data_IF_854912081662
#
_entry.id   IF_854912081662
#
_cell.length_a   1.000
_cell.length_b   1.000
_cell.length_c   1.000
_cell.angle_alpha   90.00
_cell.angle_beta   90.00
_cell.angle_gamma   90.00
#
_symmetry.space_group_name_H-M   'P 1'
#
loop_
_entity.id
_entity.type
_entity.pdbx_description
1 polymer ?
#
# COMPACT_ATOMS: atom_id res chain seq x y z
N UNK A 1 17.03 42.35 40.97
CA UNK A 1 16.78 40.63 40.42
C UNK A 1 16.26 40.76 39.07
N UNK A 2 16.86 40.09 38.11
CA UNK A 2 16.64 40.38 36.82
C UNK A 2 15.92 39.63 36.59
N UNK A 3 15.06 39.45 36.20
CA UNK A 3 14.27 38.17 35.14
C UNK A 3 13.78 38.72 33.85
N UNK A 4 14.47 37.97 33.00
CA UNK A 4 14.12 38.08 31.63
C UNK A 4 15.73 37.64 30.92
N UNK A 5 15.27 36.19 30.03
CA UNK A 5 16.50 36.00 29.19
C UNK A 5 15.06 34.82 28.43
N UNK A 6 14.60 35.28 27.90
CA UNK A 6 13.53 34.43 26.70
C UNK A 6 14.77 34.39 25.49
N UNK A 7 15.16 33.04 25.80
CA UNK A 7 15.77 32.50 24.77
C UNK A 7 15.03 32.50 23.21
N UNK A 8 15.70 33.49 22.31
CA UNK A 8 15.09 33.61 20.67
C UNK A 8 15.39 32.52 20.21
N UNK A 9 14.68 31.23 19.81
CA UNK A 9 14.68 30.59 18.91
C UNK A 9 15.54 30.82 17.37
N UNK A 10 16.27 30.35 17.15
CA UNK A 10 17.00 30.85 15.70
C UNK A 10 16.21 30.62 14.90
N UNK A 11 15.66 31.68 14.15
CA UNK A 11 14.86 31.71 12.59
C UNK A 11 15.40 30.81 11.72
N UNK A 12 14.49 29.31 11.10
CA UNK A 12 15.02 28.39 10.31
C UNK A 12 15.26 29.27 9.04
N UNK A 13 16.37 29.38 8.59
CA UNK A 13 16.73 29.84 7.51
C UNK A 13 15.98 29.34 5.94
N UNK A 14 15.21 29.96 5.66
CA UNK A 14 14.61 29.92 4.11
C UNK A 14 15.65 29.67 2.82
N UNK A 15 15.20 27.94 2.80
CA UNK A 15 15.94 27.04 1.83
C UNK A 15 15.32 27.61 0.27
N UNK A 16 15.79 27.63 -0.78
CA UNK A 16 14.85 27.82 -2.14
C UNK A 16 14.36 26.46 -2.34
N UNK A 17 13.33 26.35 -2.15
CA UNK A 17 12.62 25.20 -2.52
C UNK A 17 12.40 25.11 -4.17
N UNK A 18 12.93 24.36 -4.85
CA UNK A 18 12.91 24.40 -6.35
C UNK A 18 11.88 23.82 -6.84
N UNK A 19 10.63 24.63 -7.40
CA UNK A 19 9.61 24.36 -7.89
C UNK A 19 9.51 23.76 -9.38
N UNK A 20 8.88 22.72 -9.56
CA UNK A 20 8.70 22.13 -10.85
C UNK A 20 8.38 23.22 -12.25
N UNK A 21 9.09 23.24 -13.30
CA UNK A 21 8.93 24.30 -14.11
C UNK A 21 7.73 23.65 -14.96
N UNK A 22 6.76 25.00 -14.39
CA UNK A 22 5.10 25.36 -15.35
C UNK A 22 4.82 24.59 -16.75
N UNK A 23 4.84 23.50 -17.10
CA UNK A 23 4.49 23.24 -18.33
C UNK A 23 3.55 24.01 -18.57
N UNK A 24 3.03 24.85 -20.02
CA UNK A 24 1.87 25.62 -19.96
C UNK A 24 0.51 24.71 -20.44
N UNK A 25 -0.09 24.44 -19.65
CA UNK A 25 -1.74 23.82 -19.63
C UNK A 25 -2.41 24.08 -20.68
N UNK A 26 -2.97 23.71 -21.63
CA UNK A 26 -4.20 23.62 -22.61
C UNK A 26 -4.49 22.42 -21.53
N UNK A 27 -6.08 23.06 -21.57
CA UNK A 27 -7.38 21.81 -21.14
C UNK A 27 -7.24 20.65 -21.60
N UNK A 28 -7.33 20.12 -21.78
CA UNK A 28 -7.86 18.24 -22.19
C UNK A 28 -9.29 18.63 -21.84
N UNK A 29 -9.55 18.35 -23.32
CA UNK A 29 -11.21 18.24 -24.13
C UNK A 29 -12.03 17.04 -23.05
N UNK A 30 -12.75 17.36 -22.94
CA UNK A 30 -13.69 15.74 -22.18
C UNK A 30 -13.60 14.81 -22.66
N UNK A 31 -13.94 13.52 -22.04
CA UNK A 31 -13.90 12.59 -23.29
C UNK A 31 -15.08 11.70 -23.59
N UNK A 32 -15.35 11.43 -24.59
CA UNK A 32 -16.77 11.10 -25.24
C UNK A 32 -17.08 10.21 -24.21
N UNK A 33 -18.33 10.00 -23.98
CA UNK A 33 -19.09 8.63 -23.26
C UNK A 33 -18.70 7.60 -23.89
N UNK A 34 -18.28 6.57 -23.49
CA UNK A 34 -17.50 4.79 -23.73
C UNK A 34 -19.15 4.68 -23.83
N UNK A 35 -18.81 3.17 -24.89
CA UNK A 35 -20.33 2.72 -25.60
C UNK A 35 -20.53 1.52 -24.19
N UNK A 36 -21.74 1.48 -23.67
CA UNK A 36 -22.51 -0.17 -23.28
C UNK A 36 -21.63 -0.91 -23.06
N UNK A 37 -21.34 -1.54 -21.93
CA UNK A 37 -20.32 -2.65 -21.90
C UNK A 37 -21.60 -4.02 -21.93
N UNK A 38 -21.56 -4.52 -22.68
CA UNK A 38 -22.51 -5.92 -22.97
C UNK A 38 -22.51 -7.26 -21.54
N UNK A 39 -23.59 -7.12 -21.06
CA UNK A 39 -23.58 -7.96 -20.00
C UNK A 39 -22.86 -9.92 -20.09
N UNK A 40 -21.99 -9.79 -18.79
CA UNK A 40 -21.18 -10.85 -18.96
C UNK A 40 -22.25 -12.32 -19.16
N UNK A 41 -21.83 -13.34 -20.23
CA UNK A 41 -22.32 -14.47 -20.15
C UNK A 41 -21.94 -15.51 -19.50
N UNK A 42 -22.76 -15.98 -18.72
CA UNK A 42 -22.48 -16.82 -17.40
C UNK A 42 -21.76 -18.32 -17.90
N UNK A 43 -20.49 -17.82 -17.41
CA UNK A 43 -19.76 -19.67 -18.08
C UNK A 43 -20.29 -20.42 -17.02
N UNK A 44 -20.93 -21.73 -16.50
CA UNK A 44 -21.64 -22.44 -16.05
C UNK A 44 -20.70 -23.13 -15.62
N UNK A 45 -20.06 -23.21 -14.49
CA UNK A 45 -18.68 -24.13 -13.93
C UNK A 45 -19.16 -25.68 -13.96
N UNK A 46 -18.67 -26.86 -14.80
CA UNK A 46 -19.48 -28.07 -14.32
C UNK A 46 -18.89 -28.69 -13.15
N UNK A 47 -19.66 -28.94 -12.22
CA UNK A 47 -18.93 -29.50 -11.08
C UNK A 47 -18.68 -30.90 -11.15
N UNK A 48 -17.41 -31.07 -11.31
CA UNK A 48 -16.46 -32.69 -10.85
C UNK A 48 -16.70 -33.20 -9.70
N UNK A 49 -17.51 -34.01 -9.83
CA UNK A 49 -18.01 -34.85 -8.83
C UNK A 49 -17.05 -36.09 -8.57
N UNK A 50 -16.27 -36.38 -7.37
CA UNK A 50 -15.67 -37.23 -7.32
C UNK A 50 -16.12 -39.16 -7.41
N UNK A 51 -15.47 -39.83 -7.51
CA UNK A 51 -16.04 -41.45 -7.97
C UNK A 51 -16.25 -41.65 -6.55
N UNK A 52 -17.59 -42.22 -6.23
CA UNK A 52 -18.19 -43.14 -5.36
C UNK A 52 -17.23 -44.46 -5.04
N UNK A 53 -16.64 -44.63 -4.06
CA UNK A 53 -16.23 -46.03 -3.47
C UNK A 53 -17.04 -46.98 -3.31
N UNK A 54 -17.22 -48.39 -3.73
CA UNK A 54 -17.91 -49.28 -3.80
C UNK A 54 -18.29 -49.78 -2.15
N UNK A 55 -19.72 -49.86 -1.68
CA UNK A 55 -20.02 -49.97 -0.25
C UNK A 55 -19.13 -51.73 0.11
N UNK A 56 -18.62 -51.82 0.87
CA UNK A 56 -18.06 -53.24 1.37
C UNK A 56 -19.59 -53.63 2.14
N UNK A 57 -20.57 -54.73 2.21
CA UNK A 57 -21.06 -55.00 3.13
C UNK A 57 -20.09 -56.16 4.20
N UNK A 58 -20.61 -55.39 5.56
CA UNK A 58 -20.17 -56.47 6.61
C UNK A 58 -21.69 -57.49 6.47
N UNK A 59 -20.74 -58.83 7.34
CA UNK A 59 -21.33 -59.89 7.15
C UNK A 59 -22.18 -59.98 8.67
N UNK A 60 -23.04 -59.96 8.72
CA UNK A 60 -24.57 -60.55 9.86
C UNK A 60 -23.89 -61.55 10.81
N UNK A 61 -23.54 -61.25 11.78
CA UNK A 61 -23.70 -62.21 12.98
C UNK A 61 -24.34 -63.13 13.40
N UNK A 62 -24.61 -64.06 13.43
CA UNK A 62 -25.72 -65.79 13.65
C UNK A 62 -25.70 -65.08 15.11
N UNK A 63 -26.71 -65.91 15.31
CA UNK A 63 -26.86 -65.70 16.50
C UNK A 63 -26.79 -66.84 17.69
N UNK A 64 -26.26 -66.85 18.57
CA UNK A 64 -26.09 -68.16 19.68
C UNK A 64 -27.41 -67.06 21.28
N UNK A 65 -28.37 -68.58 20.90
CA UNK A 65 -29.12 -68.17 22.42
C UNK A 65 -28.59 -68.12 23.79
N UNK A 66 -28.28 -67.82 24.41
CA UNK A 66 -27.59 -68.05 25.92
C UNK A 66 -27.98 -67.15 27.22
N UNK A 67 -28.70 -67.45 28.19
CA UNK A 67 -28.87 -67.32 29.46
C UNK A 67 -29.05 -65.65 29.90
N UNK A 68 -30.43 -65.38 30.43
CA UNK A 68 -30.41 -64.28 31.33
C UNK A 68 -29.66 -63.63 32.44
N UNK A 69 -28.83 -62.64 32.54
CA UNK A 69 -28.59 -61.92 33.71
C UNK A 69 -28.88 -60.84 34.04
N UNK A 70 -29.82 -60.57 34.66
CA UNK A 70 -30.19 -59.37 35.24
C UNK A 70 -28.87 -58.28 35.13
N UNK A 71 -28.36 -57.46 34.42
CA UNK A 71 -28.15 -56.50 34.63
C UNK A 71 -28.28 -55.36 34.91
N UNK A 72 -28.61 -54.98 35.92
CA UNK A 72 -28.98 -53.15 36.30
C UNK A 72 -28.32 -52.25 35.73
N UNK A 73 -28.30 -51.97 34.33
CA UNK A 73 -27.71 -50.73 33.74
C UNK A 73 -27.96 -49.39 34.54
N UNK A 74 -26.41 -49.50 35.30
CA UNK A 74 -26.31 -48.05 36.27
C UNK A 74 -26.12 -47.19 34.67
N UNK A 75 -27.06 -46.42 34.16
CA UNK A 75 -26.38 -44.89 33.53
C UNK A 75 -25.57 -44.57 34.19
N UNK A 76 -24.33 -44.33 33.30
CA UNK A 76 -23.41 -43.45 33.66
C UNK A 76 -23.92 -42.03 33.96
N UNK A 77 -23.83 -41.03 34.93
CA UNK A 77 -24.63 -40.15 34.94
C UNK A 77 -23.74 -38.91 33.65
N UNK A 78 -24.60 -38.66 32.54
CA UNK A 78 -23.84 -37.39 31.98
C UNK A 78 -23.45 -36.79 32.00
N UNK A 79 -21.74 -36.43 31.69
CA UNK A 79 -20.83 -35.15 32.58
C UNK A 79 -21.95 -34.13 31.98
N UNK A 80 -23.08 -33.77 32.75
CA UNK A 80 -23.28 -32.39 32.24
C UNK A 80 -22.51 -31.33 32.60
N UNK A 81 -22.24 -30.26 31.71
CA UNK A 81 -21.44 -29.15 32.35
C UNK A 81 -21.88 -28.93 33.66
N UNK A 82 -21.03 -28.65 34.64
CA UNK A 82 -21.12 -27.88 35.20
C UNK A 82 -21.51 -26.69 35.76
N UNK A 83 -22.49 -25.65 36.88
CA UNK A 83 -22.84 -25.32 36.51
C UNK A 83 -22.39 -23.49 36.60
N UNK A 84 -21.12 -23.65 37.43
CA UNK A 84 -20.17 -22.76 37.43
C UNK A 84 -19.71 -22.44 36.14
N UNK A 85 -19.49 -23.27 35.01
CA UNK A 85 -18.54 -23.38 33.78
C UNK A 85 -20.19 -22.99 32.91
N UNK A 86 -21.34 -23.30 33.12
CA UNK A 86 -22.74 -22.75 32.72
C UNK A 86 -22.66 -21.04 33.03
N UNK A 87 -22.39 -20.57 33.62
CA UNK A 87 -22.67 -19.03 34.32
C UNK A 87 -21.32 -18.51 33.91
N UNK A 88 -20.45 -18.83 33.54
CA UNK A 88 -19.18 -18.27 33.24
C UNK A 88 -19.18 -18.03 31.83
N UNK A 89 -19.70 -19.13 30.78
CA UNK A 89 -20.26 -19.40 29.44
C UNK A 89 -21.28 -18.24 29.26
N UNK A 90 -22.61 -18.38 30.09
CA UNK A 90 -23.57 -16.96 29.90
C UNK A 90 -23.22 -15.00 30.35
N UNK A 91 -22.14 -15.61 31.64
CA UNK A 91 -21.57 -13.94 31.78
C UNK A 91 -20.47 -13.71 30.15
N UNK A 92 -19.54 -14.48 29.74
CA UNK A 92 -18.91 -14.57 28.59
C UNK A 92 -19.88 -14.30 26.95
N UNK A 93 -20.76 -14.52 26.97
CA UNK A 93 -21.09 -14.46 25.95
C UNK A 93 -22.32 -13.34 25.77
N UNK A 94 -22.82 -12.77 26.81
CA UNK A 94 -23.08 -11.77 27.23
C UNK A 94 -22.54 -10.27 27.11
N UNK A 95 -21.00 -10.70 27.50
CA UNK A 95 -19.84 -9.48 27.43
C UNK A 95 -19.83 -9.49 26.18
N UNK A 96 -19.55 -10.65 25.38
CA UNK A 96 -19.28 -10.47 24.15
C UNK A 96 -20.40 -9.66 22.78
N UNK A 97 -21.94 -10.15 23.21
CA UNK A 97 -22.96 -9.63 23.07
C UNK A 97 -23.29 -8.17 23.12
N UNK A 98 -22.50 -7.73 24.14
CA UNK A 98 -22.73 -6.28 24.39
C UNK A 98 -21.97 -5.59 24.09
N UNK A 99 -20.74 -5.59 23.86
CA UNK A 99 -19.33 -5.39 22.98
C UNK A 99 -19.40 -5.48 21.36
N UNK A 100 -19.82 -6.40 20.62
CA UNK A 100 -20.55 -6.54 18.96
C UNK A 100 -21.65 -5.61 18.88
N UNK A 101 -22.59 -5.22 20.00
CA UNK A 101 -23.60 -4.08 19.95
C UNK A 101 -23.38 -2.78 20.18
N UNK A 102 -22.11 -2.30 20.77
CA UNK A 102 -21.56 -1.69 20.96
C UNK A 102 -20.66 -0.83 19.18
N UNK A 103 -19.81 -2.14 19.25
CA UNK A 103 -18.73 -1.95 18.05
C UNK A 103 -19.98 -1.74 16.83
N UNK A 104 -21.25 -2.05 16.78
CA UNK A 104 -22.33 -2.16 15.75
C UNK A 104 -22.70 -0.61 15.62
N UNK A 105 -23.31 -0.10 17.13
CA UNK A 105 -23.36 0.95 16.85
C UNK A 105 -22.52 1.95 17.04
N UNK A 106 -21.47 1.70 17.21
CA UNK A 106 -20.52 2.55 17.00
C UNK A 106 -19.79 2.95 15.03
N UNK A 107 -20.10 1.84 14.75
CA UNK A 107 -19.86 1.34 13.81
C UNK A 107 -21.02 2.57 12.30
N UNK A 108 -22.13 2.25 12.56
CA UNK A 108 -23.82 2.50 11.93
C UNK A 108 -23.48 4.49 12.40
N UNK A 109 -23.39 4.87 13.24
CA UNK A 109 -22.96 6.25 14.03
C UNK A 109 -21.83 6.76 12.89
N UNK A 110 -20.59 5.97 12.63
CA UNK A 110 -19.46 6.43 11.98
C UNK A 110 -19.73 7.02 10.67
N UNK A 111 -20.69 6.01 10.13
CA UNK A 111 -21.23 5.76 8.71
C UNK A 111 -22.25 6.61 8.40
N UNK A 112 -23.12 6.70 9.45
CA UNK A 112 -23.89 8.11 8.85
C UNK A 112 -23.39 9.45 9.05
N UNK A 113 -22.18 9.67 10.17
CA UNK A 113 -21.27 10.83 9.51
C UNK A 113 -20.73 11.51 8.44
N UNK A 114 -20.22 9.92 7.88
CA UNK A 114 -19.65 9.75 6.84
C UNK A 114 -20.32 10.33 5.51
N UNK A 115 -21.37 9.25 5.23
CA UNK A 115 -22.27 10.21 4.13
C UNK A 115 -22.52 11.25 4.52
N UNK A 116 -22.60 12.38 5.95
CA UNK A 116 -22.89 13.68 5.57
C UNK A 116 -21.64 14.17 5.22
N UNK A 117 -20.38 14.32 5.11
CA UNK A 117 -19.66 14.89 3.98
C UNK A 117 -18.77 14.88 3.02
N UNK A 118 -18.83 16.25 2.39
CA UNK A 118 -18.93 16.57 0.98
C UNK A 118 -17.09 16.64 1.27
N UNK A 119 -16.34 15.47 0.73
CA UNK A 119 -15.06 15.30 0.25
C UNK A 119 -14.90 15.59 -1.27
N UNK A 120 -14.09 16.36 -0.79
CA UNK A 120 -13.34 16.77 -2.49
C UNK A 120 -12.26 15.11 -2.92
N UNK A 121 -12.01 15.22 -3.88
CA UNK A 121 -11.18 13.92 -4.78
C UNK A 121 -9.70 14.09 -4.24
N UNK A 122 -9.39 15.44 -4.22
CA UNK A 122 -8.14 15.95 -3.76
C UNK A 122 -8.43 16.19 -2.35
N UNK A 123 -7.54 15.85 -1.64
CA UNK A 123 -7.23 15.43 -0.06
C UNK A 123 -5.95 15.79 0.06
N UNK A 124 -5.20 16.19 -0.55
CA UNK A 124 -3.56 16.39 -0.83
C UNK A 124 -3.48 17.54 0.34
N UNK A 125 -4.05 18.71 0.24
CA UNK A 125 -4.11 19.28 1.48
C UNK A 125 -3.56 19.03 3.04
N UNK A 126 -4.76 18.39 3.52
CA UNK A 126 -4.70 17.84 4.93
C UNK A 126 -2.95 16.92 5.41
N UNK A 127 -2.34 16.86 4.03
CA UNK A 127 -1.00 16.76 5.02
C UNK A 127 -0.07 17.72 5.23
N UNK A 128 -0.10 18.75 4.77
CA UNK A 128 0.58 20.19 5.42
C UNK A 128 0.04 20.50 6.93
N UNK A 129 -1.09 20.16 7.26
CA UNK A 129 -1.37 20.08 8.64
C UNK A 129 -1.04 19.17 9.50
N UNK A 130 -1.16 17.88 9.08
CA UNK A 130 -1.17 16.55 10.17
C UNK A 130 0.60 15.85 9.79
N UNK A 131 1.59 16.72 9.13
CA UNK A 131 2.84 16.37 8.66
C UNK A 131 3.81 16.36 9.99
N UNK A 132 3.36 17.03 11.24
CA UNK A 132 3.96 16.83 12.67
C UNK A 132 3.63 16.13 13.72
N UNK A 133 2.49 15.32 13.31
CA UNK A 133 1.83 14.19 14.34
C UNK A 133 1.98 13.13 13.31
N UNK A 134 2.44 13.43 12.16
CA UNK A 134 2.01 11.89 11.20
C UNK A 134 2.03 10.93 11.62
N UNK A 135 3.83 10.72 12.04
CA UNK A 135 4.45 9.45 12.30
C UNK A 135 3.97 8.56 13.50
N UNK A 136 3.41 10.01 14.46
CA UNK A 136 2.69 9.10 15.81
C UNK A 136 1.72 8.58 15.29
N UNK A 137 0.76 9.48 14.10
CA UNK A 137 -0.90 8.43 13.75
C UNK A 137 -0.34 7.29 13.17
N UNK A 138 0.45 6.98 12.59
CA UNK A 138 0.42 6.00 11.71
C UNK A 138 1.44 4.65 12.56
N UNK A 139 1.91 4.85 13.26
CA UNK A 139 2.87 4.12 14.52
C UNK A 139 2.49 2.93 14.39
N UNK A 140 1.25 2.68 15.66
CA UNK A 140 0.52 1.56 15.89
C UNK A 140 -0.07 0.98 14.95
N UNK A 141 -0.92 1.30 13.71
CA UNK A 141 -1.15 0.65 12.70
C UNK A 141 0.20 -0.11 11.92
N UNK A 142 0.81 0.69 11.53
CA UNK A 142 2.21 0.04 11.02
C UNK A 142 2.75 -0.88 11.19
N UNK A 143 3.49 -1.02 12.76
CA UNK A 143 3.47 -2.11 13.60
C UNK A 143 2.79 -2.96 13.48
N UNK A 144 1.30 -2.95 13.95
CA UNK A 144 0.27 -3.91 13.73
C UNK A 144 0.28 -4.83 12.64
N UNK A 145 0.32 -4.06 11.04
CA UNK A 145 0.09 -4.70 10.08
C UNK A 145 1.51 -5.13 9.76
N UNK A 146 3.21 -5.10 10.21
CA UNK A 146 4.23 -5.08 10.32
C UNK A 146 4.57 -4.62 8.40
N UNK A 147 4.23 -3.49 8.23
CA UNK A 147 4.87 -2.65 7.06
C UNK A 147 6.41 -2.06 7.07
N UNK A 148 6.71 -2.23 8.26
CA UNK A 148 8.30 -1.80 8.27
C UNK A 148 8.58 -3.02 7.27
N UNK A 149 8.33 -4.11 7.71
CA UNK A 149 9.58 -5.10 7.01
C UNK A 149 9.09 -5.32 5.83
N UNK A 150 7.80 -4.83 5.33
CA UNK A 150 7.56 -4.82 3.90
C UNK A 150 8.06 -3.58 3.32
N UNK A 151 7.94 -2.68 3.83
CA UNK A 151 8.89 -1.20 3.25
C UNK A 151 10.16 -2.03 3.09
N UNK A 152 10.84 -2.16 4.06
CA UNK A 152 12.26 -2.78 4.25
C UNK A 152 12.65 -3.75 2.20
N UNK A 153 11.90 -4.71 2.81
CA UNK A 153 12.13 -5.92 1.91
C UNK A 153 11.74 -5.31 0.37
N UNK A 154 10.84 -4.26 0.09
CA UNK A 154 10.62 -3.13 -1.22
C UNK A 154 12.22 -2.42 -1.33
N UNK A 155 12.46 -1.48 -0.71
CA UNK A 155 13.06 -0.52 -0.89
C UNK A 155 14.66 -1.28 -0.88
N UNK A 156 14.97 -1.90 -0.61
CA UNK A 156 16.39 -2.70 -0.04
C UNK A 156 15.92 -2.97 -2.18
N UNK A 157 15.32 -3.24 -3.24
CA UNK A 157 14.99 -3.94 -4.09
C UNK A 157 16.39 -2.06 -5.23
N UNK A 158 15.77 -0.93 -4.17
CA UNK A 158 16.20 0.11 -4.84
C UNK A 158 17.67 0.33 -5.53
N UNK A 159 17.83 0.52 -6.74
CA UNK A 159 19.04 1.01 -7.38
C UNK A 159 19.05 2.10 -7.92
N UNK A 160 20.75 2.90 -8.58
CA UNK A 160 20.84 3.50 -9.24
C UNK A 160 20.18 5.01 -8.75
N UNK A 161 19.95 5.72 -10.04
CA UNK A 161 19.19 6.77 -9.85
C UNK A 161 17.78 6.71 -8.98
N UNK A 162 17.31 6.62 -8.03
CA UNK A 162 16.19 6.46 -7.57
C UNK A 162 15.21 7.84 -7.54
N UNK A 163 14.33 7.46 -7.84
CA UNK A 163 12.89 8.58 -7.34
C UNK A 163 12.31 8.28 -6.36
N UNK A 164 12.04 8.52 -5.27
CA UNK A 164 11.03 8.30 -4.27
C UNK A 164 10.01 9.37 -4.08
N UNK A 165 8.81 9.26 -4.68
CA UNK A 165 7.73 10.02 -4.34
C UNK A 165 6.20 9.99 -3.54
N UNK A 166 5.83 10.96 -3.14
CA UNK A 166 4.96 10.71 -1.99
C UNK A 166 5.94 10.31 -0.54
N UNK A 167 6.97 11.10 -0.51
CA UNK A 167 8.03 10.62 0.44
C UNK A 167 7.70 10.92 1.98
N UNK A 168 6.75 11.40 1.91
CA UNK A 168 5.77 11.97 3.35
C UNK A 168 7.10 12.40 4.45
N UNK A 169 6.82 11.92 5.42
CA UNK A 169 8.06 12.40 6.60
C UNK A 169 9.18 11.47 6.76
N UNK A 170 10.07 10.60 5.78
CA UNK A 170 10.65 9.56 5.07
C UNK A 170 10.76 8.52 6.12
N UNK A 171 9.80 7.83 6.04
CA UNK A 171 9.45 6.66 6.69
C UNK A 171 10.67 5.14 5.44
N UNK A 172 11.10 5.53 4.98
CA UNK A 172 11.45 4.58 3.49
C UNK A 172 13.12 4.89 4.29
N UNK A 173 13.67 6.01 4.57
CA UNK A 173 15.22 6.49 4.85
C UNK A 173 15.71 5.43 5.48
N UNK A 174 15.22 4.89 6.32
CA UNK A 174 16.16 3.11 7.09
C UNK A 174 17.11 2.59 6.33
N UNK A 175 15.58 2.06 5.63
CA UNK A 175 15.64 1.32 4.28
C UNK A 175 16.35 0.74 2.92
N UNK A 176 17.28 2.56 3.05
CA UNK A 176 18.18 2.95 1.63
C UNK A 176 19.81 2.24 1.93
N UNK A 177 19.94 1.59 0.55
CA UNK A 177 21.59 1.33 0.79
C UNK A 177 21.92 2.28 -0.24
N UNK A 178 22.67 3.21 0.26
CA UNK A 178 23.54 4.27 -0.65
C UNK A 178 24.71 3.69 -0.77
N UNK A 179 24.84 4.43 -1.90
CA UNK A 179 26.16 3.77 -2.35
C UNK A 179 26.30 2.56 -3.41
N UNK A 180 26.68 2.70 -4.62
CA UNK A 180 26.65 1.85 -5.63
C UNK A 180 28.05 0.46 -5.28
N UNK A 181 27.39 -0.49 -5.28
CA UNK A 181 28.56 -1.64 -5.16
C UNK A 181 28.50 -3.20 -6.71
N UNK A 182 29.39 -3.68 -7.05
CA UNK A 182 28.97 -4.70 -7.98
C UNK A 182 28.89 -5.99 -6.84
N UNK A 183 28.16 -6.78 -7.42
CA UNK A 183 27.50 -7.92 -6.54
C UNK A 183 26.84 -8.75 -7.69
N UNK A 184 25.45 -9.81 -6.97
CA UNK A 184 25.20 -10.63 -7.94
C UNK A 184 23.27 -10.66 -8.12
N UNK A 185 22.50 -10.46 -8.50
CA UNK A 185 20.79 -10.58 -8.45
C UNK A 185 20.36 -11.79 -8.01
N UNK A 186 19.10 -12.08 -7.86
CA UNK A 186 18.81 -13.24 -6.98
C UNK A 186 19.14 -14.51 -8.12
N UNK A 187 19.20 -14.57 -10.00
CA UNK A 187 19.50 -15.40 -10.40
C UNK A 187 21.03 -15.73 -10.28
N UNK A 188 21.73 -14.86 -9.65
CA UNK A 188 23.42 -14.89 -9.53
C UNK A 188 24.09 -14.42 -10.37
N UNK A 189 23.71 -13.60 -11.83
CA UNK A 189 23.98 -12.73 -12.69
C UNK A 189 24.39 -11.42 -12.06
N UNK A 190 25.75 -11.02 -12.67
CA UNK A 190 26.11 -9.49 -12.59
C UNK A 190 25.52 -8.52 -12.57
N UNK A 191 25.32 -7.71 -11.43
CA UNK A 191 24.51 -6.67 -11.09
C UNK A 191 24.99 -5.29 -10.75
N UNK A 192 24.91 -4.12 -10.24
CA UNK A 192 25.20 -3.09 -9.63
C UNK A 192 23.92 -3.22 -8.98
N UNK A 193 24.06 -3.07 -7.36
CA UNK A 193 23.35 -2.82 -5.68
C UNK A 193 23.37 -1.44 -5.37
N UNK A 194 22.39 -1.50 -4.81
CA UNK A 194 22.93 0.29 -4.14
C UNK A 194 21.72 1.64 -4.86
N UNK A 195 22.03 2.43 -4.01
CA UNK A 195 21.56 3.96 -4.94
C UNK A 195 22.89 4.76 -5.19
N UNK A 196 22.47 4.96 -6.52
CA UNK A 196 24.31 6.33 -6.76
C UNK A 196 23.49 7.86 -5.94
N UNK A 197 22.39 7.72 -6.28
CA UNK A 197 21.52 8.85 -6.10
C UNK A 197 20.10 9.17 -5.37
N UNK A 198 19.51 9.41 -4.18
CA UNK A 198 17.98 9.45 -4.49
C UNK A 198 17.24 11.09 -4.59
N UNK A 199 16.19 10.86 -5.00
CA UNK A 199 15.57 11.78 -4.98
C UNK A 199 13.83 11.97 -4.24
N UNK A 200 13.52 12.97 -3.74
CA UNK A 200 12.70 12.85 -2.55
C UNK A 200 11.91 13.37 -3.50
N UNK A 201 10.44 13.37 -3.23
CA UNK A 201 9.63 14.19 -3.93
C UNK A 201 7.99 14.00 -2.96
N UNK A 202 7.62 15.37 -2.42
CA UNK A 202 6.47 15.14 -1.60
C UNK A 202 5.48 16.65 -2.49
N UNK A 203 4.30 16.42 -2.80
CA UNK A 203 3.50 17.49 -2.72
C UNK A 203 3.47 18.27 -1.64
N UNK A 204 3.68 18.30 -0.75
CA UNK A 204 3.63 19.02 0.89
C UNK A 204 5.42 19.48 1.08
N UNK A 205 5.65 20.48 1.26
CA UNK A 205 6.68 21.42 1.81
C UNK A 205 6.94 20.75 2.74
N UNK A 206 6.04 20.60 3.68
CA UNK A 206 6.40 20.43 5.31
C UNK A 206 6.91 18.56 5.67
N UNK A 207 6.08 18.23 4.85
CA UNK A 207 6.86 16.76 4.34
C UNK A 207 8.17 16.15 3.64
N UNK A 208 8.17 17.42 2.80
CA UNK A 208 9.98 17.62 1.51
C UNK A 208 10.71 18.04 3.35
N UNK A 209 10.43 18.72 3.94
CA UNK A 209 11.24 18.76 5.30
C UNK A 209 11.65 18.24 6.09
N UNK A 210 10.57 17.62 6.77
CA UNK A 210 10.82 16.54 7.69
C UNK A 210 11.85 15.33 7.03
N UNK A 211 11.80 15.30 5.91
CA UNK A 211 12.21 14.07 5.45
C UNK A 211 13.98 14.23 4.84
N UNK A 212 13.91 15.46 4.48
CA UNK A 212 15.19 16.13 4.41
C UNK A 212 16.14 16.58 5.65
N UNK A 213 15.76 16.58 6.82
CA UNK A 213 16.05 16.75 8.70
C UNK A 213 16.49 15.45 8.94
N UNK A 214 15.69 14.57 8.40
CA UNK A 214 15.66 12.64 8.53
C UNK A 214 16.93 12.34 8.45
N UNK A 215 16.85 12.74 6.54
CA UNK A 215 17.96 12.51 6.04
C UNK A 215 19.24 12.78 6.43
N UNK A 216 19.80 13.90 6.32
CA UNK A 216 20.83 14.68 6.84
C UNK A 216 21.28 13.97 8.09
N UNK A 217 20.53 13.64 8.82
CA UNK A 217 20.93 13.28 10.00
C UNK A 217 21.07 11.10 10.11
N UNK A 218 20.48 10.64 9.25
CA UNK A 218 20.63 9.37 8.77
C UNK A 218 22.19 9.10 7.97
N UNK A 219 22.47 10.35 6.93
CA UNK A 219 23.52 10.10 6.23
C UNK A 219 23.99 11.42 5.76
N UNK A 220 24.65 12.09 6.86
CA UNK A 220 25.32 13.27 6.30
C UNK A 220 26.16 13.38 5.27
N UNK A 221 26.09 12.33 4.83
CA UNK A 221 27.72 12.37 3.50
C UNK A 221 27.41 12.11 2.13
N UNK A 222 26.08 11.95 2.33
CA UNK A 222 24.92 10.96 0.82
C UNK A 222 24.60 11.75 0.14
N UNK A 223 24.43 11.93 -1.10
CA UNK A 223 23.81 13.32 -2.34
C UNK A 223 22.05 12.05 -1.95
N UNK A 224 21.71 13.80 -1.70
CA UNK A 224 20.01 13.96 -2.29
C UNK A 224 19.51 14.71 -2.36
N UNK A 225 18.55 15.09 -3.57
CA UNK A 225 17.31 15.90 -4.03
C UNK A 225 16.55 16.09 -3.38
N UNK A 226 16.07 17.16 -2.82
CA UNK A 226 14.76 17.68 -2.10
C UNK A 226 13.75 18.54 -2.80
N UNK A 227 12.79 17.76 -3.52
CA UNK A 227 11.79 18.79 -3.80
C UNK A 227 10.31 18.59 -3.97
N UNK A 228 9.74 19.86 -3.63
CA UNK A 228 8.18 19.71 -3.13
C UNK A 228 7.46 19.98 -4.77
N UNK A 229 6.74 19.10 -5.12
CA UNK A 229 6.22 18.87 -6.26
C UNK A 229 5.07 17.88 -6.50
N UNK A 230 4.28 18.03 -7.50
CA UNK A 230 3.32 16.76 -7.97
C UNK A 230 4.42 16.21 -8.56
N UNK A 231 4.08 14.87 -8.16
CA UNK A 231 4.96 13.48 -8.93
C UNK A 231 4.77 13.18 -10.16
N UNK A 232 3.22 14.08 -10.50
CA UNK A 232 2.64 13.53 -12.10
C UNK A 232 3.30 14.54 -12.79
N UNK A 233 4.46 15.52 -12.54
CA UNK A 233 4.99 16.48 -13.09
C UNK A 233 6.64 16.58 -12.84
N UNK A 234 6.94 15.31 -11.96
CA UNK A 234 8.60 15.44 -11.90
C UNK A 234 9.09 15.00 -13.46
N UNK A 235 10.14 15.79 -13.36
CA UNK A 235 11.43 15.86 -14.59
C UNK A 235 12.30 14.79 -14.19
N UNK A 236 12.68 14.22 -15.26
CA UNK A 236 13.91 13.17 -15.32
C UNK A 236 15.09 13.97 -14.81
N UNK A 237 16.26 12.88 -13.93
CA UNK A 237 17.43 13.95 -13.42
C UNK A 237 18.01 14.47 -14.40
N UNK A 238 18.72 15.78 -14.46
CA UNK A 238 19.24 16.69 -15.11
C UNK A 238 20.61 15.49 -15.26
N UNK A 239 21.08 16.07 -16.39
CA UNK A 239 22.73 15.58 -16.91
C UNK A 239 23.62 15.74 -15.75
N UNK A 240 23.30 17.16 -15.04
CA UNK A 240 24.39 16.99 -14.03
C UNK A 240 24.35 16.75 -13.14
N UNK A 241 23.13 15.90 -12.64
CA UNK A 241 22.97 14.91 -11.55
C UNK A 241 24.21 13.57 -11.84
N UNK A 242 24.62 12.96 -12.92
CA UNK A 242 25.88 12.41 -13.76
C UNK A 242 27.37 12.77 -13.49
N UNK A 243 27.58 13.09 -12.30
CA UNK A 243 29.14 13.80 -12.62
C UNK A 243 30.20 12.47 -12.18
N UNK A 244 30.57 13.18 -13.58
CA UNK A 244 32.10 11.52 -13.84
C UNK A 244 31.59 10.48 -14.91
N UNK A 245 30.79 10.10 -15.60
CA UNK A 245 30.64 9.43 -16.53
C UNK A 245 30.05 10.03 -17.80
N UNK A 246 30.76 10.49 -18.81
CA UNK A 246 30.89 10.82 -20.27
C UNK A 246 29.34 10.15 -20.81
N UNK A 247 28.14 10.29 -20.57
CA UNK A 247 27.35 9.78 -21.18
C UNK A 247 26.79 9.70 -22.51
N UNK A 248 26.81 9.15 -23.21
CA UNK A 248 26.02 8.81 -24.83
C UNK A 248 24.72 9.92 -24.81
N UNK A 249 24.56 10.92 -25.81
CA UNK A 249 23.81 11.27 -26.23
C UNK A 249 22.19 10.83 -26.11
N UNK A 250 21.18 11.08 -25.04
CA UNK A 250 19.86 10.57 -24.79
C UNK A 250 19.23 10.97 -23.81
N UNK A 251 18.45 10.69 -23.27
CA UNK A 251 17.24 11.22 -22.54
C UNK A 251 17.62 10.52 -21.26
N UNK A 252 18.02 11.20 -20.07
CA UNK A 252 18.37 10.42 -18.60
C UNK A 252 17.00 10.08 -18.01
N UNK A 253 17.26 8.79 -17.71
CA UNK A 253 16.11 8.43 -16.52
C UNK A 253 16.19 7.85 -15.22
N UNK A 254 14.76 7.52 -14.56
CA UNK A 254 15.50 7.12 -13.29
C UNK A 254 15.27 5.50 -13.16
N UNK A 255 16.41 4.33 -12.87
CA UNK A 255 16.64 3.34 -12.60
C UNK A 255 15.16 2.91 -11.93
N UNK A 256 15.35 3.21 -10.65
CA UNK A 256 14.54 2.86 -9.96
C UNK A 256 13.05 4.11 -9.09
N UNK A 257 11.76 4.24 -9.07
CA UNK A 257 10.91 4.62 -8.39
C UNK A 257 10.33 3.66 -7.61
N UNK A 258 10.16 4.41 -6.20
CA UNK A 258 9.80 3.97 -5.49
C UNK A 258 8.60 4.75 -4.91
N UNK A 259 7.36 4.29 -4.59
CA UNK A 259 6.16 4.80 -3.54
C UNK A 259 5.29 3.79 -3.17
N UNK A 260 5.35 4.63 -1.48
CA UNK A 260 4.34 3.81 -0.54
C UNK A 260 3.44 4.72 0.01
N UNK A 261 2.22 4.03 -0.05
CA UNK A 261 0.96 4.95 0.72
C UNK A 261 0.77 5.99 0.18
N UNK A 262 0.66 6.08 -1.45
CA UNK A 262 1.39 7.34 -1.60
C UNK A 262 -0.79 7.24 -2.86
N UNK A 263 -1.08 6.73 -3.79
CA UNK A 263 -1.96 6.40 -4.43
C UNK A 263 -3.16 7.06 -4.37
N UNK A 264 -3.57 6.52 -2.90
CA UNK A 264 -4.71 6.83 -2.18
C UNK A 264 -4.76 8.29 -2.65
N UNK A 265 -4.06 9.19 -2.19
CA UNK A 265 -4.09 10.28 -2.10
C UNK A 265 -4.54 11.61 -3.25
N UNK A 266 -4.05 11.18 -4.10
CA UNK A 266 -3.20 11.49 -5.68
C UNK A 266 -4.97 11.77 -6.50
N UNK A 267 -5.02 12.86 -6.88
CA UNK A 267 -6.58 13.46 -7.58
C UNK A 267 -6.72 12.51 -8.69
N UNK A 268 -5.55 11.84 -9.77
CA UNK A 268 -5.22 11.14 -10.53
C UNK A 268 -4.06 9.95 -10.59
N UNK A 269 -4.52 9.14 -9.95
CA UNK A 269 -2.89 8.24 -9.65
C UNK A 269 -3.03 6.97 -10.97
N UNK A 270 -3.65 7.00 -12.19
CA UNK A 270 -3.86 6.70 -13.31
C UNK A 270 -1.91 7.20 -14.22
N UNK A 271 -3.16 8.38 -14.05
CA UNK A 271 -2.24 9.36 -15.18
C UNK A 271 -0.56 9.61 -14.52
N UNK A 272 -0.69 9.47 -12.73
CA UNK A 272 0.96 9.68 -12.10
C UNK A 272 1.20 8.65 -12.51
N UNK A 273 0.89 7.29 -12.62
CA UNK A 273 1.64 5.67 -12.56
C UNK A 273 1.62 6.08 -14.22
N UNK A 274 1.61 6.45 -15.41
CA UNK A 274 1.46 6.45 -16.13
C UNK A 274 2.73 7.19 -16.66
N UNK A 275 2.71 8.47 -16.21
CA UNK A 275 3.68 9.88 -16.12
C UNK A 275 5.25 9.07 -15.56
N UNK A 276 5.15 8.10 -14.43
CA UNK A 276 6.02 7.69 -13.65
C UNK A 276 7.14 6.84 -14.80
N UNK A 277 6.15 6.07 -15.19
CA UNK A 277 6.37 5.11 -16.16
C UNK A 277 7.47 5.65 -17.38
N UNK A 278 6.82 6.96 -17.43
CA UNK A 278 7.75 7.77 -18.96
C UNK A 278 8.84 8.13 -18.38
N UNK A 279 9.45 8.69 -17.06
CA UNK A 279 10.23 8.85 -16.20
C UNK A 279 11.69 7.54 -15.70
N UNK A 280 10.96 6.97 -16.23
CA UNK A 280 11.43 5.26 -15.29
C UNK A 280 12.67 4.78 -16.80
N UNK A 281 13.47 3.94 -16.20
CA UNK A 281 14.48 3.66 -17.81
C UNK A 281 13.50 2.53 -18.21
N UNK A 282 13.79 2.44 -19.59
CA UNK A 282 12.49 1.66 -20.49
C UNK A 282 13.13 0.19 -20.61
N UNK A 283 13.94 -0.37 -20.11
CA UNK A 283 14.72 -1.65 -20.57
C UNK A 283 14.86 -2.19 -18.78
N UNK A 284 15.43 -2.05 -18.16
CA UNK A 284 15.87 -2.47 -16.85
C UNK A 284 15.46 -2.01 -15.98
N UNK A 285 14.83 -0.65 -15.52
CA UNK A 285 14.05 0.40 -14.64
C UNK A 285 12.79 -0.36 -13.81
N UNK A 286 12.98 -0.05 -12.54
CA UNK A 286 11.29 -0.89 -12.27
C UNK A 286 10.71 0.24 -10.87
N UNK A 287 9.54 0.58 -11.24
CA UNK A 287 9.01 0.74 -10.27
C UNK A 287 8.49 0.29 -9.00
N UNK A 288 8.54 0.56 -8.01
CA UNK A 288 8.61 -0.17 -6.38
C UNK A 288 6.99 -0.14 -6.29
N UNK A 289 6.09 -0.64 -6.13
CA UNK A 289 4.99 0.25 -5.19
C UNK A 289 4.40 -0.52 -3.55
N UNK A 290 3.99 0.22 -2.62
CA UNK A 290 3.76 -0.48 -1.53
C UNK A 290 2.06 0.58 -1.12
N UNK A 291 0.98 -0.11 -1.28
CA UNK A 291 0.02 0.60 -1.36
C UNK A 291 -1.08 -0.20 -0.11
N UNK A 292 -2.04 0.58 0.24
CA UNK A 292 -3.51 0.22 0.68
C UNK A 292 -4.76 0.30 -0.77
N UNK A 293 -5.77 -0.19 -0.30
CA UNK A 293 -6.70 -0.11 -1.12
C UNK A 293 -7.78 -1.30 -1.23
N UNK A 294 -8.72 -1.88 -2.40
CA UNK A 294 -9.84 -2.68 -1.73
C UNK A 294 -8.69 -4.04 -2.03
N UNK A 295 -10.36 -5.14 -1.18
CA UNK A 295 -9.87 -6.53 -0.54
C UNK A 295 -9.99 -7.04 -1.57
N UNK A 296 -9.92 -8.30 -1.55
CA UNK A 296 -10.27 -9.87 -2.10
C UNK A 296 -11.70 -9.71 -1.95
N UNK A 297 -12.11 -9.08 -0.91
CA UNK A 297 -13.82 -9.61 0.13
C UNK A 297 -14.85 -8.48 -0.09
N UNK A 298 -15.84 -8.64 -0.89
CA UNK A 298 -16.67 -7.54 -1.09
C UNK A 298 -17.15 -7.07 0.73
N UNK A 299 -17.11 -7.67 1.29
CA UNK A 299 -17.58 -7.85 3.00
C UNK A 299 -16.87 -6.34 3.62
N UNK A 300 -15.69 -6.66 3.24
CA UNK A 300 -14.42 -5.55 3.61
C UNK A 300 -14.31 -4.76 2.62
N UNK A 301 -14.78 -4.91 1.74
CA UNK A 301 -14.35 -3.35 0.47
C UNK A 301 -16.08 -2.62 0.96
N UNK A 302 -17.12 -3.04 1.81
CA UNK A 302 -18.26 -2.18 1.87
C UNK A 302 -18.17 -1.77 3.37
N UNK A 303 -17.37 -2.45 4.12
CA UNK A 303 -17.00 -1.23 5.21
C UNK A 303 -15.69 -0.32 5.00
N UNK A 304 -15.08 -0.32 3.71
CA UNK A 304 -13.67 0.74 3.14
C UNK A 304 -14.80 1.89 2.51
N UNK A 305 -15.65 1.55 2.13
CA UNK A 305 -16.29 2.33 1.00
C UNK A 305 -17.41 3.45 2.01
N UNK A 306 -17.87 2.86 2.39
CA UNK A 306 -19.02 3.27 3.76
C UNK A 306 -17.93 4.13 4.91
N UNK A 307 -16.98 3.99 4.81
CA UNK A 307 -16.46 4.89 5.62
C UNK A 307 -15.17 5.78 5.03
N UNK A 308 -15.31 5.48 3.97
CA UNK A 308 -13.96 6.07 3.20
C UNK A 308 -14.24 7.75 2.92
N UNK A 309 -15.06 8.51 2.79
CA UNK A 309 -15.17 9.64 2.93
C UNK A 309 -14.83 10.26 4.58
N UNK A 310 -15.11 10.01 5.65
CA UNK A 310 -14.90 10.34 6.99
C UNK A 310 -13.02 9.73 6.83
N UNK A 311 -12.71 9.01 6.33
CA UNK A 311 -11.38 8.36 6.38
C UNK A 311 -10.46 9.67 5.25
N UNK A 312 -11.07 9.63 4.63
CA UNK A 312 -10.11 10.80 3.25
C UNK A 312 -10.41 12.34 4.26
N UNK A 313 -11.38 12.61 4.43
CA UNK A 313 -11.28 14.04 5.22
C UNK A 313 -10.14 14.15 6.20
N UNK A 314 -10.25 12.78 7.37
CA UNK A 314 -9.29 13.03 8.46
C UNK A 314 -8.26 12.78 8.32
N UNK A 315 -7.43 11.77 7.26
CA UNK A 315 -6.36 11.55 6.61
C UNK A 315 -5.73 11.58 5.75
N UNK A 316 -6.34 12.44 4.33
CA UNK A 316 -5.99 12.72 3.19
C UNK A 316 -6.12 11.44 2.33
N UNK A 317 -6.53 10.69 2.77
CA UNK A 317 -6.49 8.98 1.81
C UNK A 317 -7.58 8.35 1.79
N UNK A 318 -8.06 8.70 0.12
CA UNK A 318 -9.32 7.69 -0.02
C UNK A 318 -8.73 6.11 -0.37
N UNK A 319 -8.35 5.42 0.96
CA UNK A 319 -8.39 4.00 1.40
C UNK A 319 -9.14 3.15 0.37
N UNK A 320 -10.48 3.09 -0.19
CA UNK A 320 -11.10 2.22 -0.83
C UNK A 320 -10.74 2.05 -2.39
N UNK A 321 -9.92 2.30 -2.86
CA UNK A 321 -9.43 2.58 -4.65
C UNK A 321 -8.71 1.12 -4.75
N UNK A 322 -8.82 0.97 -5.89
CA UNK A 322 -8.75 -0.93 -6.45
C UNK A 322 -7.40 -0.02 -6.93
N UNK A 323 -6.40 -0.87 -6.27
CA UNK A 323 -4.98 -0.26 -6.80
C UNK A 323 -4.47 -1.56 -8.00
N UNK A 324 -5.28 -2.46 -8.07
CA UNK A 324 -5.20 -3.22 -9.17
C UNK A 324 -5.51 -2.88 -10.74
N UNK A 325 -6.90 -2.17 -10.57
CA UNK A 325 -7.43 -1.68 -11.76
C UNK A 325 -6.46 -0.02 -11.82
N UNK A 326 -6.07 0.45 -11.02
CA UNK A 326 -4.98 1.62 -11.07
C UNK A 326 -3.67 1.43 -11.85
N UNK A 327 -3.43 0.41 -11.95
CA UNK A 327 -2.08 -0.65 -12.53
C UNK A 327 -2.44 -0.96 -13.30
N UNK A 328 -3.17 -1.42 -13.67
CA UNK A 328 -3.82 -2.52 -14.90
C UNK A 328 -4.11 -0.85 -16.28
N UNK A 329 -4.93 0.26 -15.75
CA UNK A 329 -5.02 1.29 -16.39
C UNK A 329 -4.15 1.91 -16.99
N UNK A 330 -2.85 2.18 -15.71
CA UNK A 330 -1.52 2.98 -16.53
C UNK A 330 -1.01 2.43 -17.61
N UNK A 331 -1.62 1.26 -18.26
CA UNK A 331 -0.49 0.51 -18.92
C UNK A 331 1.09 -0.05 -18.70
N UNK A 332 1.62 0.12 -17.35
CA UNK A 332 2.64 -0.47 -17.20
C UNK A 332 2.90 -2.46 -17.17
N UNK A 333 3.86 -2.77 -16.86
CA UNK A 333 4.04 -4.30 -17.04
C UNK A 333 4.23 -4.74 -15.96
N UNK A 334 3.44 -5.91 -15.53
CA UNK A 334 3.64 -6.18 -13.64
C UNK A 334 4.81 -7.33 -13.54
N UNK A 335 5.68 -7.20 -12.84
CA UNK A 335 6.47 -8.16 -12.95
C UNK A 335 6.46 -8.59 -11.79
N UNK A 336 5.78 -8.64 -10.47
CA UNK A 336 5.41 -8.94 -9.11
C UNK A 336 4.07 -8.04 -8.45
N UNK A 337 3.42 -9.37 -8.41
CA UNK A 337 2.26 -8.62 -7.55
C UNK A 337 2.10 -9.60 -6.00
N UNK A 338 2.13 -8.93 -4.88
CA UNK A 338 1.77 -9.86 -3.46
C UNK A 338 0.47 -8.72 -3.01
N UNK A 339 -0.08 -9.57 -2.04
CA UNK A 339 -1.29 -8.91 -1.46
C UNK A 339 -1.49 -9.72 0.02
N UNK A 340 -1.57 -8.89 1.17
CA UNK A 340 -1.75 -9.35 2.53
C UNK A 340 -2.86 -8.56 3.33
N UNK A 341 -3.47 -8.87 4.39
CA UNK A 341 -4.26 -8.11 5.11
C UNK A 341 -5.71 -8.66 4.46
N UNK A 342 -6.02 -9.84 3.99
CA UNK A 342 -7.01 -9.59 3.48
C UNK A 342 -7.34 -9.47 1.93
N UNK A 343 -6.30 -8.59 1.44
CA UNK A 343 -5.80 -8.17 0.40
C UNK A 343 -6.30 -6.75 -0.09
N UNK A 344 -6.28 -6.24 1.20
CA UNK A 344 -5.74 -4.64 1.63
C UNK A 344 -4.55 -4.06 1.19
N UNK A 345 -3.64 -4.71 1.79
CA UNK A 345 -2.10 -4.01 1.13
C UNK A 345 -1.37 -4.92 -0.16
N UNK A 346 -0.85 -4.24 -0.67
CA UNK A 346 -0.68 -4.19 -2.01
C UNK A 346 0.42 -4.08 -2.23
N UNK A 347 1.43 -5.08 -2.82
CA UNK A 347 2.80 -4.61 -3.69
C UNK A 347 3.12 -4.62 -4.93
N UNK A 348 3.26 -4.20 -5.81
CA UNK A 348 3.88 -4.45 -7.01
C UNK A 348 5.68 -4.30 -7.12
N UNK A 349 5.57 -4.88 -8.26
CA UNK A 349 7.23 -4.29 -9.47
C UNK A 349 6.70 -4.26 -11.09
N UNK A 350 6.90 -3.14 -11.19
CA UNK A 350 6.37 -2.83 -12.46
C UNK A 350 7.77 -2.27 -13.01
N UNK A 351 7.17 -2.69 -14.35
CA UNK A 351 8.40 -1.98 -15.40
C UNK A 351 7.60 -0.96 -16.88
N UNK A 352 8.49 -0.38 -17.48
CA UNK A 352 7.94 0.95 -18.58
C UNK A 352 7.52 -0.57 -19.39
N UNK A 353 6.03 -0.57 -20.02
CA UNK A 353 6.18 -1.09 -20.82
C UNK A 353 7.42 -0.64 -22.35
N UNK A 354 8.10 -1.87 -22.91
CA UNK A 354 8.80 -1.49 -24.09
C UNK A 354 7.72 -1.17 -25.21
N UNK A 355 8.12 0.18 -25.84
CA UNK A 355 7.58 0.42 -26.98
C UNK A 355 7.89 -0.46 -28.38
N UNK A 356 7.49 -1.50 -28.82
CA UNK A 356 7.77 -2.20 -30.11
C UNK A 356 7.93 -0.82 -31.06
N UNK A 357 8.34 0.08 -30.79
CA UNK A 357 8.76 0.57 -32.17
C UNK A 357 9.50 -0.48 -33.06
N UNK A 358 8.68 -1.16 -34.15
CA UNK A 358 8.43 -1.70 -35.27
C UNK A 358 9.33 -1.31 -35.98
N UNK A 359 10.66 -1.68 -35.98
CA UNK A 359 11.46 -1.19 -37.41
C UNK A 359 10.96 -1.45 -38.88
N UNK A 360 10.02 -0.56 -39.15
CA UNK A 360 9.94 -0.84 -40.55
C UNK A 360 11.15 0.02 -41.01
N UNK A 361 11.83 -0.87 -41.67
CA UNK A 361 13.08 -1.09 -42.83
C UNK A 361 12.54 -0.92 -44.16
#
# INVERSE_FOLDING_TARGET
MNVNQLRRVPLVAKWPVTPCRNASSKAPRPPKPSPKVSKPVAIKRRQVTPPRQPFQERPSPQGTQGEGLNAETTAKPGHGIPPRALTFLGITALTISTYCGYLYASYTREVSKAQTLNVPRDVSDRYNTTAATFDADVELSEKAMGLGKKRRDLVQQARGNVLEVSCGTGRNLPFYELGERRGLDADGHATVLGCRSVTFVDLSPQMVAITKEKFEKLYPTSPATFRACDAGKVEPPSDLARSGVKTKEGPVYFDTVVQTMGLCSMPDPVATLRHLGSVTEPGSGRILLLEHGRSYYDWVNRILDNLAPAHADRHGCWWNRDIGDIVRESGLEIVEEKRWHLGTTWRYVLKPKQSTEKSQS
#
